data_IF_067691474094
#
_entry.id   IF_067691474094
#
_cell.length_a   1.000
_cell.length_b   1.000
_cell.length_c   1.000
_cell.angle_alpha   90.00
_cell.angle_beta   90.00
_cell.angle_gamma   90.00
#
_symmetry.space_group_name_H-M   'P 1'
#
loop_
_entity.id
_entity.type
_entity.pdbx_description
1 polymer ?
#
# COMPACT_ATOMS: atom_id res chain seq x y z
N UNK A 1 -5.80 18.67 -0.48
CA UNK A 1 -7.42 17.69 -0.71
C UNK A 1 -8.51 18.14 -0.16
N UNK A 2 -9.88 17.86 -0.65
CA UNK A 2 -11.27 17.86 -0.41
C UNK A 2 -11.20 16.22 0.71
N UNK A 3 -12.29 16.13 1.57
CA UNK A 3 -12.64 15.60 2.22
C UNK A 3 -14.32 15.15 1.83
N UNK A 4 -14.57 14.69 0.79
CA UNK A 4 -16.10 14.37 0.41
C UNK A 4 -16.79 12.93 0.88
N UNK A 5 -17.86 12.98 1.44
CA UNK A 5 -18.75 12.28 2.48
C UNK A 5 -20.16 11.63 1.52
N UNK A 6 -19.60 10.26 0.70
CA UNK A 6 -20.31 9.71 -0.04
C UNK A 6 -21.22 8.77 0.57
N UNK A 7 -21.93 8.44 1.55
CA UNK A 7 -22.93 7.61 1.97
C UNK A 7 -24.32 7.70 1.84
N UNK A 8 -25.00 6.26 1.40
CA UNK A 8 -26.41 5.89 0.79
C UNK A 8 -27.06 6.85 2.15
N UNK A 9 -26.74 6.71 3.41
CA UNK A 9 -27.59 7.49 4.62
C UNK A 9 -26.51 8.73 5.56
N UNK A 10 -27.42 9.75 5.98
CA UNK A 10 -26.95 10.61 6.88
C UNK A 10 -26.03 10.14 7.62
N UNK A 11 -26.77 8.81 8.88
CA UNK A 11 -26.54 8.52 9.38
C UNK A 11 -24.91 7.80 9.77
N UNK A 12 -24.34 7.18 8.15
CA UNK A 12 -23.42 6.90 8.20
C UNK A 12 -22.02 7.80 8.49
N UNK A 13 -22.56 8.70 7.09
CA UNK A 13 -21.56 9.90 7.53
C UNK A 13 -21.68 10.83 9.18
N UNK A 14 -22.42 10.35 9.36
CA UNK A 14 -22.78 10.84 11.32
C UNK A 14 -21.35 9.88 11.86
N UNK A 15 -21.55 8.72 11.83
CA UNK A 15 -20.87 7.66 12.41
C UNK A 15 -19.14 7.99 12.34
N UNK A 16 -19.23 8.07 11.32
CA UNK A 16 -17.70 8.53 10.57
C UNK A 16 -17.07 9.38 10.68
N UNK A 17 -17.86 10.71 10.66
CA UNK A 17 -17.21 12.05 10.63
C UNK A 17 -15.81 12.44 11.36
N UNK A 18 -16.10 11.81 13.05
CA UNK A 18 -15.36 12.18 13.73
C UNK A 18 -13.51 11.00 13.18
N UNK A 19 -13.85 9.93 12.56
CA UNK A 19 -12.61 9.35 12.56
C UNK A 19 -12.16 10.35 11.34
N UNK A 20 -12.57 10.67 10.23
CA UNK A 20 -12.47 10.84 8.49
C UNK A 20 -11.96 12.76 9.14
N UNK A 21 -12.13 13.24 10.34
CA UNK A 21 -11.52 13.92 10.49
C UNK A 21 -9.88 14.35 10.93
N UNK A 22 -9.97 13.38 11.69
CA UNK A 22 -8.72 12.74 12.31
C UNK A 22 -7.68 12.62 11.02
N UNK A 23 -8.07 11.48 10.56
CA UNK A 23 -7.12 10.89 9.40
C UNK A 23 -6.76 11.51 8.41
N UNK A 24 -7.94 13.14 7.88
CA UNK A 24 -7.24 13.68 7.10
C UNK A 24 -6.66 15.05 7.56
N UNK A 25 -6.80 15.20 8.99
CA UNK A 25 -5.30 16.19 9.75
C UNK A 25 -4.34 15.49 9.55
N UNK A 26 -3.97 14.20 9.72
CA UNK A 26 -2.75 13.28 9.98
C UNK A 26 -2.38 13.42 8.55
N UNK A 27 -3.31 13.36 7.35
CA UNK A 27 -3.26 13.38 5.71
C UNK A 27 -2.39 14.30 5.25
N UNK A 28 -2.75 15.41 6.14
CA UNK A 28 -2.01 16.98 6.06
C UNK A 28 -0.55 16.83 6.24
N UNK A 29 -0.26 16.31 7.69
CA UNK A 29 0.83 16.37 7.86
C UNK A 29 1.90 15.33 7.18
N UNK A 30 1.43 14.20 6.57
CA UNK A 30 2.15 13.07 5.46
C UNK A 30 2.32 13.43 4.21
N UNK A 31 1.24 14.57 3.74
CA UNK A 31 1.26 15.29 2.59
C UNK A 31 2.99 15.95 2.47
N UNK A 32 2.85 16.86 3.63
CA UNK A 32 3.94 18.01 3.52
C UNK A 32 5.51 17.21 4.05
N UNK A 33 5.13 16.17 4.11
CA UNK A 33 6.12 15.22 4.15
C UNK A 33 6.77 14.52 2.60
N UNK A 34 5.60 14.21 1.55
CA UNK A 34 5.89 14.37 0.67
C UNK A 34 6.46 15.23 -0.53
N UNK A 35 5.59 16.17 -0.17
CA UNK A 35 6.07 17.59 -0.69
C UNK A 35 7.52 18.08 -0.56
N UNK A 36 8.07 17.95 0.66
CA UNK A 36 9.38 18.52 0.91
C UNK A 36 10.53 17.35 0.64
N UNK A 37 9.87 16.30 0.37
CA UNK A 37 10.62 15.19 0.42
C UNK A 37 11.00 14.28 -1.33
N UNK A 38 9.65 14.39 -1.19
CA UNK A 38 9.59 13.14 -2.19
C UNK A 38 8.66 13.61 -3.71
N UNK A 39 9.06 14.96 -3.91
CA UNK A 39 8.27 15.45 -5.35
C UNK A 39 7.04 14.67 -5.06
N UNK A 40 5.72 15.71 -4.31
CA UNK A 40 4.83 15.27 -4.26
C UNK A 40 4.17 17.01 -4.97
N UNK A 41 4.22 17.45 -6.23
CA UNK A 41 3.76 18.45 -6.75
C UNK A 41 2.25 18.86 -7.06
N UNK A 42 1.43 17.80 -7.84
CA UNK A 42 0.15 17.56 -7.66
C UNK A 42 -0.54 16.77 -6.49
N UNK A 43 -1.68 17.08 -6.12
CA UNK A 43 -2.59 16.04 -4.95
C UNK A 43 -3.73 16.10 -5.66
N UNK A 44 -4.45 14.69 -5.38
CA UNK A 44 -6.04 14.40 -5.59
C UNK A 44 -6.77 15.40 -5.30
N UNK A 45 -7.70 15.73 -6.18
CA UNK A 45 -8.79 16.61 -5.87
C UNK A 45 -9.64 16.52 -4.64
N UNK A 46 -9.64 15.49 -3.92
CA UNK A 46 -10.53 15.11 -2.81
C UNK A 46 -9.96 13.39 -2.53
N UNK A 47 -10.61 12.88 -1.31
CA UNK A 47 -10.27 11.94 -0.52
C UNK A 47 -12.23 11.91 -0.29
N UNK A 48 -12.72 10.63 -1.22
CA UNK A 48 -13.73 10.06 -1.47
C UNK A 48 -14.04 9.09 -0.41
N UNK A 49 -14.83 9.61 0.76
CA UNK A 49 -14.73 8.36 1.74
C UNK A 49 -16.34 7.73 1.62
N UNK A 50 -16.76 6.58 1.48
CA UNK A 50 -17.38 5.70 1.26
C UNK A 50 -17.53 4.12 2.52
N UNK A 51 -19.13 3.87 2.24
CA UNK A 51 -19.22 2.44 2.56
C UNK A 51 -18.27 1.65 1.74
N UNK A 52 -17.85 0.22 2.37
CA UNK A 52 -17.29 -0.79 1.92
C UNK A 52 -17.73 -1.48 0.86
N UNK A 53 -19.19 -1.76 1.04
CA UNK A 53 -20.13 -1.96 -0.03
C UNK A 53 -19.70 -1.07 -1.45
N UNK A 54 -20.28 0.40 -1.54
CA UNK A 54 -20.28 0.86 -2.38
C UNK A 54 -18.76 0.86 -2.73
N UNK A 55 -17.36 0.96 -2.15
CA UNK A 55 -16.47 0.74 -3.17
C UNK A 55 -15.80 -0.15 -3.68
N UNK A 56 -16.53 -1.24 -3.20
CA UNK A 56 -16.41 -2.98 -3.80
C UNK A 56 -17.07 -3.33 -4.89
N UNK A 57 -18.58 -2.59 -5.04
CA UNK A 57 -19.02 -2.94 -5.91
C UNK A 57 -19.83 -1.58 -7.02
N UNK A 58 -19.61 -0.21 -6.37
CA UNK A 58 -20.21 0.71 -7.67
C UNK A 58 -18.74 1.72 -7.76
N UNK A 59 -17.88 1.63 -6.97
CA UNK A 59 -17.08 2.30 -7.39
C UNK A 59 -15.34 1.56 -7.92
N UNK A 60 -15.61 0.90 -7.90
CA UNK A 60 -15.00 -0.28 -8.10
C UNK A 60 -15.61 -1.64 -8.87
N UNK A 61 -14.65 -2.16 -9.49
CA UNK A 61 -14.74 -3.83 -8.81
C UNK A 61 -13.58 -4.65 -8.06
N UNK A 62 -12.77 -4.38 -7.44
CA UNK A 62 -11.73 -4.72 -6.68
C UNK A 62 -12.15 -5.36 -4.98
N UNK A 63 -11.88 -5.92 -4.62
CA UNK A 63 -12.39 -6.30 -2.87
C UNK A 63 -11.63 -6.18 -2.04
N UNK A 64 -11.11 -5.21 -2.41
CA UNK A 64 -9.96 -3.90 -1.37
C UNK A 64 -11.13 -2.97 -1.48
N UNK A 65 -11.47 -2.04 -0.06
CA UNK A 65 -12.56 -0.81 -0.12
C UNK A 65 -11.48 0.40 -0.11
N UNK A 66 -10.08 0.72 -0.42
CA UNK A 66 -9.39 1.28 -0.99
C UNK A 66 -8.60 1.49 -2.21
N UNK A 67 -8.86 2.73 -2.71
CA UNK A 67 -7.80 2.65 -4.65
C UNK A 67 -8.06 4.09 -4.73
N UNK A 68 -6.92 4.43 -5.92
CA UNK A 68 -6.75 5.81 -5.94
C UNK A 68 -7.02 5.70 -7.59
N UNK A 69 -7.46 7.08 -8.07
CA UNK A 69 -7.11 7.61 -9.00
C UNK A 69 -6.49 8.98 -9.71
N UNK A 70 -5.92 9.49 -10.47
CA UNK A 70 -5.54 10.47 -10.55
C UNK A 70 -6.37 12.02 -10.25
N UNK A 71 -7.33 11.99 -9.90
CA UNK A 71 -8.41 12.88 -9.27
C UNK A 71 -9.02 12.75 -7.51
N UNK A 72 -8.87 11.18 -7.66
CA UNK A 72 -9.72 10.85 -6.65
C UNK A 72 -9.01 9.90 -5.73
N UNK A 73 -8.82 9.63 -3.93
CA UNK A 73 -8.52 8.65 -3.60
C UNK A 73 -10.17 8.43 -2.89
N UNK A 74 -10.18 6.89 -2.59
CA UNK A 74 -11.55 6.21 -2.15
C UNK A 74 -11.20 5.41 -1.28
N UNK A 75 -11.83 5.61 0.33
CA UNK A 75 -11.56 4.69 1.14
C UNK A 75 -12.76 4.41 2.23
N UNK A 76 -13.12 3.22 2.40
CA UNK A 76 -13.97 3.32 3.65
C UNK A 76 -13.02 3.46 5.26
N UNK A 77 -14.07 4.03 5.66
CA UNK A 77 -13.60 4.48 7.14
C UNK A 77 -14.19 3.27 7.78
N UNK A 78 -14.31 2.07 7.41
CA UNK A 78 -15.35 1.14 8.24
C UNK A 78 -14.26 -0.10 8.97
N UNK A 79 -13.55 0.51 10.36
CA UNK A 79 -12.75 -0.66 10.69
C UNK A 79 -13.25 -1.73 11.01
N UNK A 80 -14.22 -2.30 11.21
CA UNK A 80 -14.70 -3.43 11.34
C UNK A 80 -14.30 -4.30 10.36
N UNK A 81 -14.86 -3.92 9.16
CA UNK A 81 -14.61 -4.37 7.71
C UNK A 81 -13.61 -4.31 7.18
N UNK A 82 -12.51 -3.65 7.87
CA UNK A 82 -10.77 -3.22 7.57
C UNK A 82 -10.45 -5.34 8.45
N UNK A 83 -10.67 -5.13 9.73
CA UNK A 83 -10.50 -6.40 10.67
C UNK A 83 -11.30 -7.31 9.87
N UNK A 84 -12.27 -7.44 9.50
CA UNK A 84 -13.12 -8.69 8.80
C UNK A 84 -12.18 -9.33 7.53
N UNK A 85 -11.69 -8.04 6.34
CA UNK A 85 -11.04 -8.40 5.34
C UNK A 85 -9.42 -8.72 5.74
N UNK A 86 -8.75 -8.24 7.11
CA UNK A 86 -7.22 -8.90 7.29
C UNK A 86 -7.43 -10.10 7.70
N UNK A 87 -8.56 -11.12 8.27
CA UNK A 87 -8.60 -12.16 9.04
C UNK A 87 -8.78 -12.70 7.88
N UNK A 88 -9.75 -12.42 7.00
CA UNK A 88 -10.06 -13.26 5.73
C UNK A 88 -9.04 -13.97 4.93
N UNK A 89 -7.76 -12.88 4.92
CA UNK A 89 -6.57 -13.13 4.61
C UNK A 89 -5.54 -14.37 4.84
N UNK A 90 -5.77 -14.99 6.33
CA UNK A 90 -5.40 -15.83 6.37
C UNK A 90 -5.73 -17.26 5.72
N UNK A 91 -6.81 -17.09 4.91
CA UNK A 91 -7.44 -17.89 4.32
C UNK A 91 -7.75 -19.38 4.70
N UNK A 92 -7.75 -19.30 6.17
CA UNK A 92 -8.16 -20.31 7.64
C UNK A 92 -7.15 -20.98 8.29
N UNK A 93 -5.57 -20.27 7.69
CA UNK A 93 -3.83 -21.16 8.57
C UNK A 93 -4.67 -20.09 9.62
N UNK A 94 -4.24 -20.85 10.98
CA UNK A 94 -4.04 -20.41 12.50
C UNK A 94 -2.86 -19.59 13.01
N UNK A 95 -2.79 -19.00 12.36
CA UNK A 95 -1.57 -17.70 13.23
C UNK A 95 -2.27 -17.15 14.29
N UNK A 96 -2.20 -17.37 15.91
CA UNK A 96 -2.59 -16.12 16.57
C UNK A 96 -2.00 -15.26 16.97
N UNK A 97 -0.82 -14.93 16.74
CA UNK A 97 -0.43 -13.95 17.18
C UNK A 97 -0.70 -12.81 15.91
N UNK A 98 -0.83 -13.39 14.95
CA UNK A 98 -1.27 -12.11 13.46
C UNK A 98 -2.55 -12.39 13.78
N UNK A 99 -3.32 -13.09 13.76
CA UNK A 99 -5.17 -13.28 14.44
C UNK A 99 -4.92 -11.92 15.50
N UNK A 100 -4.38 -11.63 16.55
CA UNK A 100 -4.86 -10.96 18.22
C UNK A 100 -4.11 -9.73 17.05
N UNK A 101 -2.69 -9.40 16.44
CA UNK A 101 -2.60 -8.10 15.67
C UNK A 101 -3.99 -7.48 14.80
N UNK A 102 -4.47 -8.53 14.13
CA UNK A 102 -5.24 -7.83 12.78
C UNK A 102 -6.93 -7.52 13.61
N UNK A 103 -7.38 -8.35 15.09
CA UNK A 103 -8.33 -7.77 15.79
C UNK A 103 -8.10 -7.00 16.42
N UNK A 104 -6.76 -6.18 16.31
CA UNK A 104 -6.23 -5.02 17.15
C UNK A 104 -6.15 -3.82 15.78
N UNK A 105 -6.84 -4.21 14.45
CA UNK A 105 -6.63 -3.00 13.02
C UNK A 105 -7.33 -2.05 13.89
N UNK A 106 -6.75 -1.07 13.52
CA UNK A 106 -7.30 0.63 14.30
C UNK A 106 -6.74 1.70 13.47
N UNK A 107 -7.19 2.88 13.75
CA UNK A 107 -7.21 4.68 13.26
C UNK A 107 -5.21 4.42 12.46
N UNK A 108 -4.22 3.48 13.20
CA UNK A 108 -3.20 3.61 12.03
C UNK A 108 -2.61 2.90 11.12
N UNK A 109 -3.73 1.59 11.19
CA UNK A 109 -3.34 0.82 10.33
C UNK A 109 -4.61 1.20 8.90
N UNK A 110 -5.78 1.69 9.27
CA UNK A 110 -6.44 2.70 8.65
C UNK A 110 -5.76 3.95 7.77
N UNK A 111 -4.88 4.59 8.54
CA UNK A 111 -4.03 5.64 7.84
C UNK A 111 -2.94 5.16 7.34
N UNK A 112 -2.27 4.32 7.71
CA UNK A 112 -1.15 3.71 6.72
C UNK A 112 -2.05 3.65 5.46
N UNK A 113 -2.82 2.69 5.25
CA UNK A 113 -3.67 2.59 3.70
C UNK A 113 -4.20 4.28 2.96
N UNK A 114 -4.67 5.08 4.02
CA UNK A 114 -5.16 6.20 3.22
C UNK A 114 -3.67 7.28 2.94
N UNK A 115 -2.71 7.10 3.36
CA UNK A 115 -1.00 7.38 3.31
C UNK A 115 -0.82 6.75 2.30
N UNK A 116 -1.12 5.08 2.09
CA UNK A 116 -0.51 4.76 0.67
C UNK A 116 -1.11 5.17 -0.40
N UNK A 117 -2.63 5.30 -0.78
CA UNK A 117 -3.30 5.79 -1.71
C UNK A 117 -2.79 7.24 -1.90
N UNK A 118 -2.03 8.33 -0.89
CA UNK A 118 -1.43 9.60 -1.96
C UNK A 118 -0.38 9.30 -2.09
N UNK A 119 0.57 7.98 -1.65
CA UNK A 119 1.73 7.85 -2.07
C UNK A 119 2.05 7.64 -3.60
N UNK A 120 1.14 7.13 -4.54
CA UNK A 120 0.82 6.75 -5.58
C UNK A 120 0.91 8.20 -6.25
N UNK A 121 0.48 9.20 -6.00
CA UNK A 121 0.30 10.66 -6.33
C UNK A 121 2.10 11.48 -6.74
N UNK A 122 3.35 10.70 -5.76
CA UNK A 122 4.31 11.41 -6.06
C UNK A 122 4.90 11.13 -7.55
N UNK A 123 5.76 11.91 -8.03
CA UNK A 123 6.33 11.84 -9.34
C UNK A 123 7.49 10.89 -9.28
N UNK A 124 8.33 10.46 -8.45
CA UNK A 124 8.79 9.55 -8.03
C UNK A 124 8.57 8.24 -8.97
N UNK A 125 7.62 7.92 -9.00
CA UNK A 125 7.56 6.94 -9.80
C UNK A 125 7.37 7.23 -11.37
N UNK A 126 7.81 6.07 -12.33
CA UNK A 126 7.93 6.32 -13.63
C UNK A 126 6.71 5.48 -14.55
N UNK A 127 5.73 5.46 -13.68
CA UNK A 127 4.15 4.40 -14.32
C UNK A 127 3.34 5.61 -14.15
N UNK A 128 2.61 6.36 -15.05
CA UNK A 128 1.65 7.53 -14.85
C UNK A 128 0.13 6.02 -14.98
N UNK A 129 -1.07 6.95 -14.41
CA UNK A 129 -2.58 6.85 -13.79
C UNK A 129 -3.10 6.16 -15.17
N UNK A 130 -2.69 6.32 -16.60
CA UNK A 130 -3.13 5.54 -17.71
C UNK A 130 -2.04 4.41 -18.41
N UNK A 131 -0.95 4.36 -17.96
CA UNK A 131 -0.04 3.77 -18.26
C UNK A 131 -0.51 2.15 -18.34
N UNK A 132 -0.40 1.16 -20.10
CA UNK A 132 -1.04 -0.09 -19.96
C UNK A 132 0.36 -1.38 -18.96
N UNK A 133 0.94 -0.46 -18.13
CA UNK A 133 2.12 -1.00 -17.89
C UNK A 133 1.81 -2.05 -16.40
N UNK A 134 1.92 -3.58 -17.05
CA UNK A 134 1.37 -4.96 -15.94
C UNK A 134 2.84 -5.25 -15.44
N UNK A 135 3.56 -4.62 -15.48
CA UNK A 135 5.21 -5.06 -15.16
C UNK A 135 5.67 -4.35 -13.99
N UNK A 136 6.23 -5.25 -13.17
CA UNK A 136 7.16 -4.62 -11.84
C UNK A 136 6.70 -3.58 -11.32
N UNK A 137 5.34 -3.59 -11.36
CA UNK A 137 4.22 -2.31 -10.17
C UNK A 137 4.94 -2.81 -8.62
N UNK A 138 5.62 -3.89 -8.20
CA UNK A 138 5.98 -4.59 -6.88
C UNK A 138 6.51 -3.39 -6.21
N UNK A 139 7.77 -2.60 -7.04
CA UNK A 139 8.45 -1.18 -6.56
C UNK A 139 7.33 -0.01 -6.08
N UNK A 140 6.42 0.09 -6.67
CA UNK A 140 5.67 0.84 -6.76
C UNK A 140 4.65 0.78 -5.40
N UNK A 141 4.38 -0.16 -5.05
CA UNK A 141 3.10 -0.63 -4.40
C UNK A 141 4.09 -1.05 -2.69
N UNK A 142 4.86 -0.81 -2.96
CA UNK A 142 5.96 -2.04 -1.95
C UNK A 142 6.63 -0.23 -1.34
N UNK A 143 6.73 0.80 -1.96
CA UNK A 143 7.02 1.64 -1.19
C UNK A 143 5.91 2.79 -0.73
N UNK A 144 5.07 2.19 -1.46
CA UNK A 144 3.54 2.64 -0.86
C UNK A 144 2.71 2.34 0.25
N UNK A 145 3.61 1.37 0.55
CA UNK A 145 3.70 0.73 1.95
C UNK A 145 4.85 1.17 2.49
N UNK A 146 6.09 1.21 2.34
CA UNK A 146 7.31 1.81 3.17
C UNK A 146 7.31 3.02 3.96
N UNK A 147 6.46 4.06 3.21
CA UNK A 147 7.31 5.47 3.29
C UNK A 147 5.94 5.72 4.44
N UNK A 148 4.36 5.52 4.14
CA UNK A 148 3.54 5.24 5.60
C UNK A 148 4.06 4.99 6.64
N UNK A 149 5.03 4.02 6.68
CA UNK A 149 5.11 3.09 7.78
C UNK A 149 6.13 3.83 8.35
N UNK A 150 6.92 4.18 7.56
CA UNK A 150 8.14 4.91 8.41
C UNK A 150 7.66 6.46 9.21
N UNK A 151 6.71 7.41 8.73
CA UNK A 151 6.00 8.71 8.92
C UNK A 151 5.46 7.75 10.39
N UNK A 152 4.38 6.70 10.26
CA UNK A 152 3.98 5.89 11.97
C UNK A 152 4.82 6.00 12.53
N UNK A 153 6.14 5.59 12.78
CA UNK A 153 7.25 5.65 13.13
C UNK A 153 7.43 4.18 13.53
N UNK A 154 8.96 3.93 14.59
CA UNK A 154 9.88 2.78 14.42
C UNK A 154 8.86 1.38 14.98
N UNK A 155 7.82 1.65 16.56
CA UNK A 155 7.44 0.60 16.83
C UNK A 155 6.11 0.02 15.82
N UNK A 156 5.71 0.84 15.21
CA UNK A 156 4.58 0.43 14.30
C UNK A 156 5.18 0.05 12.97
N UNK A 157 6.28 0.10 12.51
CA UNK A 157 6.91 -0.10 11.33
C UNK A 157 7.38 -1.65 11.75
N UNK A 158 8.04 -1.23 12.69
CA UNK A 158 8.87 -3.09 13.25
C UNK A 158 7.61 -4.00 13.77
N UNK A 159 6.28 -3.79 13.93
CA UNK A 159 5.60 -4.66 14.67
C UNK A 159 4.53 -5.35 13.41
N UNK A 160 4.37 -4.17 11.98
CA UNK A 160 3.55 -4.68 10.85
C UNK A 160 4.69 -5.28 9.94
N UNK A 161 6.07 -5.08 9.50
CA UNK A 161 7.05 -5.88 9.60
C UNK A 161 7.09 -7.27 9.76
N UNK A 162 7.28 -7.47 11.25
CA UNK A 162 7.04 -8.87 11.52
C UNK A 162 6.13 -9.99 11.18
N UNK A 163 4.77 -9.38 11.15
CA UNK A 163 3.40 -9.96 10.76
C UNK A 163 3.39 -9.96 9.30
N UNK A 164 4.09 -9.19 8.63
CA UNK A 164 4.12 -9.67 6.95
C UNK A 164 5.21 -10.61 6.78
N UNK A 165 6.29 -10.29 7.75
CA UNK A 165 7.51 -11.53 7.18
C UNK A 165 7.15 -13.02 7.83
N UNK A 166 6.14 -13.08 8.74
CA UNK A 166 5.67 -14.63 9.41
C UNK A 166 4.16 -14.62 8.21
N UNK A 167 3.46 -14.06 7.82
CA UNK A 167 2.62 -14.05 6.30
C UNK A 167 3.25 -14.93 5.19
N UNK A 168 4.21 -13.84 4.88
CA UNK A 168 5.12 -13.86 3.66
C UNK A 168 5.57 -15.77 3.74
N UNK A 169 6.23 -15.78 5.10
CA UNK A 169 6.96 -17.52 5.43
C UNK A 169 5.78 -18.61 5.30
N UNK A 170 4.51 -18.35 5.59
CA UNK A 170 3.54 -19.13 5.66
C UNK A 170 2.81 -19.38 4.44
N UNK A 171 2.71 -18.43 3.85
CA UNK A 171 2.12 -18.44 2.42
C UNK A 171 3.12 -18.72 1.06
N UNK A 172 4.22 -18.96 1.17
CA UNK A 172 5.20 -18.76 0.58
C UNK A 172 5.28 -20.22 -0.57
N UNK A 173 4.83 -21.27 0.15
CA UNK A 173 4.52 -22.93 -0.80
C UNK A 173 3.60 -22.52 -1.68
N UNK A 174 2.37 -21.56 -1.03
CA UNK A 174 1.09 -21.45 -1.77
C UNK A 174 0.56 -21.04 -2.87
N UNK A 175 1.91 -19.39 -2.59
CA UNK A 175 1.22 -18.39 -3.34
C UNK A 175 2.37 -17.85 -4.18
N UNK A 176 4.02 -18.51 -3.55
CA UNK A 176 5.36 -18.18 -3.94
C UNK A 176 5.90 -18.49 -5.08
N UNK A 177 4.71 -19.27 -6.00
CA UNK A 177 5.23 -20.28 -7.39
C UNK A 177 5.59 -19.03 -8.55
N UNK A 178 5.28 -17.84 -8.41
CA UNK A 178 5.78 -16.88 -9.30
C UNK A 178 6.76 -15.58 -8.84
N UNK A 179 7.14 -15.07 -10.08
CA UNK A 179 8.20 -14.00 -10.01
C UNK A 179 7.77 -12.39 -9.20
N UNK A 180 8.32 -11.77 -8.30
CA UNK A 180 8.18 -10.77 -7.65
C UNK A 180 7.73 -9.98 -9.02
N UNK A 181 8.24 -9.88 -10.31
CA UNK A 181 8.02 -8.97 -11.29
C UNK A 181 6.69 -9.09 -12.33
N UNK A 182 6.04 -10.14 -11.67
CA UNK A 182 5.03 -10.81 -12.53
C UNK A 182 3.71 -10.05 -11.50
N UNK A 183 3.94 -9.38 -10.29
CA UNK A 183 3.01 -8.65 -9.59
C UNK A 183 2.46 -7.85 -10.46
N UNK A 184 1.41 -7.40 -10.73
CA UNK A 184 0.60 -6.53 -11.93
C UNK A 184 -0.24 -7.48 -12.99
N UNK A 185 0.23 -8.50 -13.24
CA UNK A 185 -0.11 -9.35 -14.62
C UNK A 185 -1.68 -10.17 -14.11
N UNK A 186 -2.75 -9.52 -13.99
CA UNK A 186 -3.67 -9.81 -13.65
C UNK A 186 -3.84 -9.84 -11.58
N UNK A 187 -2.82 -9.69 -10.79
CA UNK A 187 -2.83 -9.42 -9.89
C UNK A 187 -4.41 -9.34 -8.77
N UNK A 188 -5.55 -8.62 -9.61
CA UNK A 188 -6.67 -8.64 -9.24
C UNK A 188 -7.79 -9.61 -9.76
N UNK A 189 -7.30 -10.73 -10.34
CA UNK A 189 -7.92 -12.15 -10.61
C UNK A 189 -7.50 -12.70 -9.42
N UNK A 190 -6.70 -12.80 -8.72
CA UNK A 190 -6.65 -14.26 -7.63
C UNK A 190 -7.42 -13.54 -6.21
N UNK A 191 -7.36 -14.96 -4.84
CA UNK A 191 -8.10 -14.70 -3.88
C UNK A 191 -7.39 -13.31 -3.50
N UNK A 192 -8.25 -12.94 -2.31
CA UNK A 192 -7.68 -11.86 -1.02
C UNK A 192 -5.84 -12.14 -0.53
N UNK A 193 -6.21 -13.93 -0.26
CA UNK A 193 -4.77 -14.15 0.02
C UNK A 193 -3.75 -13.75 -0.65
N UNK A 194 -3.81 -14.55 -2.40
CA UNK A 194 -2.83 -14.44 -3.26
C UNK A 194 -2.78 -12.71 -3.19
N UNK A 195 -3.30 -11.94 -3.79
CA UNK A 195 -2.83 -10.63 -3.97
C UNK A 195 -2.41 -9.67 -2.45
N UNK A 196 -3.19 -9.94 -1.70
CA UNK A 196 -2.31 -9.34 -0.07
C UNK A 196 -0.36 -10.09 -0.39
N UNK A 197 -0.77 -11.36 -0.23
CA UNK A 197 0.87 -12.15 -0.66
C UNK A 197 2.13 -11.10 -1.62
N UNK A 198 1.38 -10.85 -2.82
CA UNK A 198 1.95 -10.38 -3.34
C UNK A 198 2.36 -8.96 -3.23
N UNK A 199 1.78 -8.02 -2.34
CA UNK A 199 1.80 -6.98 -1.83
C UNK A 199 3.10 -7.17 -0.04
N UNK A 200 2.67 -8.16 0.15
CA UNK A 200 3.82 -8.62 1.29
C UNK A 200 5.55 -8.63 0.98
N UNK A 201 5.19 -9.00 -0.50
CA UNK A 201 6.77 -9.38 -1.00
C UNK A 201 6.90 -8.22 -1.26
N UNK A 202 6.45 -7.56 -2.13
CA UNK A 202 6.67 -6.21 -2.30
C UNK A 202 7.40 -5.41 -1.75
N UNK A 203 6.45 -4.94 -0.34
CA UNK A 203 7.15 -4.68 0.58
C UNK A 203 8.05 -4.85 1.41
N UNK A 204 8.05 -5.89 1.61
CA UNK A 204 9.39 -6.56 2.12
C UNK A 204 10.76 -6.23 1.19
N UNK A 205 10.70 -6.63 0.06
CA UNK A 205 11.63 -6.32 -1.09
C UNK A 205 12.24 -4.73 -0.98
N UNK A 206 11.43 -4.05 -0.99
CA UNK A 206 11.39 -2.64 -1.01
C UNK A 206 12.26 -2.55 0.00
N UNK A 207 12.00 -2.62 1.45
CA UNK A 207 12.67 -2.82 2.60
C UNK A 207 14.09 -2.78 2.72
N UNK A 208 14.45 -4.43 2.60
CA UNK A 208 15.38 -4.81 2.13
C UNK A 208 16.39 -4.17 1.45
N UNK A 209 15.90 -3.85 -0.15
CA UNK A 209 17.05 -3.26 -0.80
C UNK A 209 17.32 -1.11 0.05
N UNK A 210 15.81 -0.91 0.40
CA UNK A 210 16.86 0.46 1.66
C UNK A 210 17.48 0.47 2.53
N UNK A 211 17.35 -1.17 2.92
CA UNK A 211 17.70 -1.05 4.53
C UNK A 211 19.34 -1.58 3.79
N UNK A 212 19.46 -1.88 3.06
CA UNK A 212 20.84 -2.36 1.96
C UNK A 212 21.81 -1.10 1.73
N UNK A 213 20.66 -0.07 1.82
CA UNK A 213 21.00 1.17 0.95
C UNK A 213 21.24 2.08 2.40
N UNK A 214 21.17 1.89 3.60
CA UNK A 214 21.49 2.48 4.79
C UNK A 214 20.52 3.26 5.38
N UNK A 215 18.68 2.75 4.82
CA UNK A 215 17.87 3.88 4.82
C UNK A 215 17.44 5.09 4.02
N UNK A 216 18.62 5.42 2.87
CA UNK A 216 18.70 6.18 2.02
C UNK A 216 17.90 5.98 0.82
N UNK A 217 16.66 6.20 1.14
CA UNK A 217 15.55 6.15 0.31
C UNK A 217 15.43 6.64 -1.22
N UNK A 218 15.89 8.19 -1.08
CA UNK A 218 16.34 8.73 -1.94
C UNK A 218 17.52 7.83 -3.26
N UNK A 219 18.28 7.50 -2.70
CA UNK A 219 19.06 6.36 -3.86
C UNK A 219 18.05 5.75 -4.15
N UNK A 220 17.52 5.09 -3.64
CA UNK A 220 16.70 3.76 -4.00
C UNK A 220 15.89 4.15 -5.23
N UNK A 221 15.25 5.80 -5.25
CA UNK A 221 14.57 6.01 -6.15
C UNK A 221 15.29 6.30 -7.43
N UNK A 222 17.06 7.36 -7.19
CA UNK A 222 17.60 6.92 -7.60
C UNK A 222 18.13 5.71 -8.88
N UNK A 223 18.42 4.99 -8.66
CA UNK A 223 18.60 3.42 -8.70
C UNK A 223 17.46 3.23 -9.61
N UNK A 224 16.52 2.56 -9.46
CA UNK A 224 14.97 2.27 -9.96
C UNK A 224 14.81 3.71 -11.31
N UNK A 225 15.00 4.90 -11.59
CA UNK A 225 15.21 5.56 -12.55
C UNK A 225 16.73 5.47 -13.89
N UNK A 226 17.86 4.59 -12.95
CA UNK A 226 18.39 4.51 -13.85
C UNK A 226 18.23 3.21 -14.33
N UNK A 227 17.83 2.07 -13.71
CA UNK A 227 17.23 1.18 -14.31
C UNK A 227 16.08 1.24 -15.55
N UNK A 228 15.00 1.81 -15.26
CA UNK A 228 14.57 2.48 -16.03
C UNK A 228 14.84 2.70 -17.37
N UNK A 229 15.99 3.55 -17.05
CA UNK A 229 16.32 4.27 -18.70
C UNK A 229 17.01 2.79 -19.21
N UNK A 230 17.29 2.05 -18.79
CA UNK A 230 18.11 0.96 -19.28
C UNK A 230 17.38 -0.34 -19.67
N UNK A 231 16.75 -0.83 -18.75
CA UNK A 231 15.34 -2.02 -18.81
C UNK A 231 16.19 -2.74 -19.07
N UNK A 232 17.85 -3.33 -19.03
CA UNK A 232 18.81 -4.58 -19.42
C UNK A 232 18.02 -5.83 -18.66
N UNK A 233 17.47 -5.80 -17.64
CA UNK A 233 17.32 -7.10 -16.56
C UNK A 233 16.08 -6.17 -15.93
N UNK A 234 15.01 -7.54 -15.13
CA UNK A 234 14.34 -7.46 -14.41
C UNK A 234 14.50 -6.28 -13.47
N UNK A 235 13.17 -5.57 -12.86
CA UNK A 235 13.83 -4.65 -11.36
C UNK A 235 14.33 -5.61 -10.21
N UNK A 236 13.77 -6.59 -10.27
CA UNK A 236 13.83 -7.62 -8.88
C UNK A 236 15.70 -7.79 -9.34
N UNK A 237 15.82 -8.32 -10.51
CA UNK A 237 17.22 -8.63 -10.98
C UNK A 237 18.20 -7.89 -10.68
N UNK A 238 18.10 -6.23 -11.20
CA UNK A 238 18.88 -5.40 -11.07
C UNK A 238 18.85 -4.63 -9.79
N UNK A 239 18.05 -4.73 -8.86
CA UNK A 239 18.57 -4.27 -7.40
C UNK A 239 19.33 -5.43 -6.74
N UNK A 240 19.12 -6.97 -6.88
CA UNK A 240 19.99 -8.31 -6.51
C UNK A 240 21.43 -7.75 -7.16
N UNK A 241 21.59 -7.61 -8.31
CA UNK A 241 22.96 -7.38 -9.11
C UNK A 241 23.47 -6.36 -8.24
N UNK A 242 22.99 -4.67 -8.00
CA UNK A 242 23.76 -3.87 -7.20
C UNK A 242 23.74 -4.05 -5.52
N UNK A 243 23.01 -4.92 -4.59
CA UNK A 243 23.10 -5.18 -3.81
C UNK A 243 24.64 -6.77 -3.54
N UNK A 244 24.81 -7.24 -4.11
CA UNK A 244 25.81 -7.98 -3.92
C UNK A 244 27.42 -7.48 -4.48
N UNK A 245 27.45 -6.21 -4.72
CA UNK A 245 28.91 -5.52 -5.69
C UNK A 245 29.52 -4.82 -4.59
N UNK A 246 29.35 -4.71 -3.49
CA UNK A 246 30.05 -4.04 -2.19
C UNK A 246 31.23 -5.31 -2.12
#
# INVERSE_FOLDING_TARGET
MKSILCFETAEECEKHAALIKRLMERLGEYEEVLRSSYQLEETPKAVMWTSTELATTVFSSIPIPAFTSEEFIYLSPELDQWRGLTLRQLDGIELPAIQAYYEGFGEDHLFEILAHELTHHIELFVDDFDDDREDSIWFEEGMCFYLPRLFLGEAYFNDITAVEQALMEAFQEQYGSHALDDFGAGAYEGSIPSIMFDYWRSYLKVKDVVDFHHGDVQKVFRLYHEWHESRNVQLSTYFDDISTTV
#
